data_IF_193824574873
#
_entry.id   IF_193824574873
#
_cell.length_a   1.000
_cell.length_b   1.000
_cell.length_c   1.000
_cell.angle_alpha   90.00
_cell.angle_beta   90.00
_cell.angle_gamma   90.00
#
_symmetry.space_group_name_H-M   'P 1'
#
loop_
_entity.id
_entity.type
_entity.pdbx_description
1 polymer ?
#
# COMPACT_ATOMS: atom_id res chain seq x y z
N UNK A 1 14.40 -21.94 -42.59
CA UNK A 1 14.39 -21.88 -41.33
C UNK A 1 13.89 -20.99 -41.00
N UNK A 2 12.76 -20.66 -40.45
CA UNK A 2 12.29 -19.79 -39.40
C UNK A 2 13.12 -19.65 -38.32
N UNK A 3 14.08 -18.95 -38.28
CA UNK A 3 14.07 -18.42 -36.98
C UNK A 3 13.09 -17.87 -35.89
N UNK A 4 12.37 -18.79 -35.49
CA UNK A 4 11.66 -18.47 -34.30
C UNK A 4 12.39 -17.98 -33.32
N UNK A 5 12.96 -16.88 -33.21
CA UNK A 5 13.00 -15.84 -32.00
C UNK A 5 11.77 -15.35 -31.54
N UNK A 6 11.75 -16.34 -30.93
CA UNK A 6 10.60 -15.83 -29.41
C UNK A 6 11.57 -14.75 -28.69
N UNK A 7 11.24 -13.74 -28.99
CA UNK A 7 12.10 -12.51 -27.91
C UNK A 7 11.14 -12.64 -26.87
N UNK A 8 11.74 -12.58 -25.87
CA UNK A 8 11.59 -12.78 -24.37
C UNK A 8 10.86 -11.70 -24.09
N UNK A 9 9.73 -11.40 -24.68
CA UNK A 9 8.56 -10.25 -23.56
C UNK A 9 8.89 -10.24 -22.03
N UNK A 10 9.89 -9.20 -22.25
CA UNK A 10 10.02 -8.91 -21.01
C UNK A 10 9.23 -8.20 -20.27
N UNK A 11 8.46 -8.72 -19.65
CA UNK A 11 7.46 -8.11 -19.24
C UNK A 11 7.42 -7.26 -18.11
N UNK A 12 7.35 -6.22 -18.33
CA UNK A 12 7.76 -4.94 -17.85
C UNK A 12 7.32 -4.94 -16.51
N UNK A 13 7.81 -4.88 -15.13
CA UNK A 13 7.17 -4.96 -14.10
C UNK A 13 6.70 -3.37 -13.46
N UNK A 14 5.65 -3.07 -13.13
CA UNK A 14 5.20 -1.70 -12.95
C UNK A 14 4.93 -2.40 -11.53
N UNK A 15 5.26 -0.70 -10.71
CA UNK A 15 5.31 -0.77 -9.03
C UNK A 15 4.99 0.70 -8.53
N UNK A 16 3.39 0.79 -8.42
CA UNK A 16 3.05 1.78 -8.05
C UNK A 16 2.68 1.75 -6.17
N UNK A 17 3.68 3.22 -5.63
CA UNK A 17 4.08 3.34 -4.31
C UNK A 17 3.12 4.29 -3.78
N UNK A 18 2.36 4.17 -2.80
CA UNK A 18 1.55 5.42 -2.14
C UNK A 18 1.69 5.45 -0.41
N UNK A 19 1.39 6.74 0.02
CA UNK A 19 1.31 6.80 1.62
C UNK A 19 0.75 8.10 1.65
N UNK A 20 0.04 8.39 3.19
CA UNK A 20 -1.07 8.69 3.10
C UNK A 20 -2.59 8.86 1.78
N UNK A 21 -2.40 8.10 1.13
CA UNK A 21 -3.59 8.60 -0.43
C UNK A 21 -4.47 7.96 0.05
N UNK A 22 -5.14 7.00 0.86
CA UNK A 22 -6.03 6.52 1.74
C UNK A 22 -7.03 7.19 2.46
N UNK A 23 -6.59 8.31 3.38
CA UNK A 23 -6.57 8.78 4.48
C UNK A 23 -7.35 10.05 3.70
N UNK A 24 -6.78 10.83 2.46
CA UNK A 24 -7.47 11.78 1.89
C UNK A 24 -8.38 11.59 0.78
N UNK A 25 -8.37 10.82 0.30
CA UNK A 25 -9.08 10.48 -0.95
C UNK A 25 -10.78 9.69 -0.48
N UNK A 26 -11.47 9.73 -1.18
CA UNK A 26 -13.23 9.13 -0.93
C UNK A 26 -12.70 7.74 -1.81
N UNK A 27 -13.14 6.95 -1.38
CA UNK A 27 -13.37 5.81 -2.10
C UNK A 27 -14.19 5.83 -4.04
N UNK A 28 -14.99 6.79 -4.24
CA UNK A 28 -15.17 7.36 -5.42
C UNK A 28 -13.69 7.45 -6.27
N UNK A 29 -12.84 8.47 -5.72
CA UNK A 29 -11.69 8.72 -6.02
C UNK A 29 -10.69 7.57 -5.98
N UNK A 30 -10.95 6.93 -5.13
CA UNK A 30 -9.70 5.28 -5.19
C UNK A 30 -10.47 4.84 -6.31
N UNK A 31 -11.23 4.56 -6.15
CA UNK A 31 -12.12 3.76 -7.34
C UNK A 31 -11.82 3.59 -8.98
N UNK A 32 -11.64 5.29 -8.84
CA UNK A 32 -11.24 5.66 -10.48
C UNK A 32 -9.91 5.17 -10.58
N UNK A 33 -8.87 5.63 -9.55
CA UNK A 33 -7.45 5.22 -9.85
C UNK A 33 -7.87 3.77 -10.64
N UNK A 34 -8.00 2.84 -8.96
CA UNK A 34 -7.80 1.71 -9.19
C UNK A 34 -8.29 1.12 -10.74
N UNK A 35 -9.46 1.71 -10.83
CA UNK A 35 -9.48 0.84 -12.53
C UNK A 35 -8.83 1.36 -13.51
N UNK A 36 -8.63 2.61 -13.24
CA UNK A 36 -8.01 3.42 -14.47
C UNK A 36 -6.07 2.69 -13.93
N UNK A 37 -5.58 2.43 -13.06
CA UNK A 37 -4.26 1.54 -13.42
C UNK A 37 -3.74 -0.03 -14.15
N UNK A 38 -5.95 -0.29 -13.65
CA UNK A 38 -5.78 -2.16 -14.19
C UNK A 38 -6.16 -1.88 -15.65
N UNK A 39 -6.87 -0.75 -16.17
CA UNK A 39 -6.49 -0.34 -18.07
C UNK A 39 -5.46 -0.46 -17.92
N UNK A 40 -4.70 1.10 -18.02
CA UNK A 40 -3.32 1.33 -18.19
C UNK A 40 -2.47 0.14 -18.35
N UNK A 41 -2.16 -0.70 -17.04
CA UNK A 41 -0.79 -1.65 -16.86
C UNK A 41 -1.68 -3.21 -17.37
N UNK A 42 -3.35 -3.32 -18.27
CA UNK A 42 -3.41 -4.10 -19.24
C UNK A 42 -2.52 -4.93 -19.36
N UNK A 43 -2.02 -6.51 -19.16
CA UNK A 43 -0.68 -7.06 -19.71
C UNK A 43 0.40 -7.07 -19.27
N UNK A 44 0.49 -5.73 -18.49
CA UNK A 44 2.49 -6.12 -17.12
C UNK A 44 1.60 -6.90 -15.70
N UNK A 45 3.16 -7.13 -15.03
CA UNK A 45 2.76 -7.61 -14.09
C UNK A 45 3.04 -7.09 -13.02
N UNK A 46 2.07 -5.87 -12.58
CA UNK A 46 1.66 -4.57 -11.94
C UNK A 46 1.41 -5.02 -10.18
N UNK A 47 2.23 -4.50 -9.34
CA UNK A 47 1.72 -4.06 -7.95
C UNK A 47 1.43 -2.60 -7.26
N UNK A 48 0.43 -2.62 -6.56
CA UNK A 48 0.15 -1.38 -6.26
C UNK A 48 0.66 -1.49 -4.82
N UNK A 49 1.71 -1.08 -3.76
CA UNK A 49 1.79 -1.37 -2.06
C UNK A 49 1.89 0.04 -1.63
N UNK A 50 0.67 0.21 -1.06
CA UNK A 50 0.33 1.26 0.40
C UNK A 50 1.04 0.92 1.56
N UNK A 51 1.82 1.86 1.87
CA UNK A 51 1.92 2.00 3.47
C UNK A 51 0.13 2.21 4.30
N UNK A 52 -1.00 2.55 3.45
CA UNK A 52 -1.56 3.42 4.18
C UNK A 52 -3.05 2.26 4.13
N UNK A 53 -2.73 0.85 4.70
CA UNK A 53 -3.56 -0.39 5.15
C UNK A 53 -4.31 0.14 6.77
N UNK A 54 -5.48 0.21 6.45
CA UNK A 54 -6.65 0.45 7.71
C UNK A 54 -5.96 -0.84 8.72
N UNK A 55 -5.61 -0.29 9.90
CA UNK A 55 -5.70 -1.26 11.46
C UNK A 55 -6.44 -1.27 12.38
N UNK A 56 -6.87 -2.21 12.81
CA UNK A 56 -7.90 -2.33 14.14
C UNK A 56 -7.70 -1.81 15.39
N UNK A 57 -6.26 -1.35 15.70
CA UNK A 57 -5.45 -0.53 16.30
C UNK A 57 -5.30 0.86 15.48
N UNK A 58 -5.76 2.18 15.86
CA UNK A 58 -5.73 3.23 15.24
C UNK A 58 -4.57 3.75 16.57
N UNK A 59 -3.33 3.75 16.45
CA UNK A 59 -2.29 3.38 17.20
C UNK A 59 -1.89 5.26 17.23
N UNK A 60 -2.45 5.88 16.28
CA UNK A 60 -2.09 7.30 15.83
C UNK A 60 -3.12 8.41 15.86
N UNK A 61 -4.00 7.68 16.14
CA UNK A 61 -5.81 8.77 16.40
C UNK A 61 -5.93 10.07 16.21
N UNK A 62 -4.88 10.38 17.17
CA UNK A 62 -4.98 11.91 17.58
C UNK A 62 -3.73 12.64 16.78
N UNK A 63 -3.14 12.14 15.84
CA UNK A 63 -2.21 12.64 15.18
C UNK A 63 -2.56 12.98 13.82
N UNK A 64 -3.09 11.43 13.30
CA UNK A 64 -3.86 11.87 12.15
C UNK A 64 -4.71 12.64 12.04
N UNK A 65 -5.64 12.44 13.30
CA UNK A 65 -6.29 14.02 13.75
C UNK A 65 -6.40 14.94 13.22
N UNK A 66 -5.46 15.46 13.55
CA UNK A 66 -5.12 17.49 13.35
C UNK A 66 -4.39 17.41 11.67
N UNK A 67 -3.90 16.25 11.07
CA UNK A 67 -3.82 16.40 9.34
C UNK A 67 -4.88 16.24 9.21
N UNK A 68 -6.15 15.36 8.84
CA UNK A 68 -7.53 15.38 8.41
C UNK A 68 -8.23 16.77 9.06
N UNK A 69 -8.35 17.07 9.78
CA UNK A 69 -8.96 18.41 10.59
C UNK A 69 -8.47 19.40 9.57
N UNK A 70 -7.15 19.65 9.70
CA UNK A 70 -6.13 20.90 8.46
C UNK A 70 -6.63 20.66 7.22
N UNK A 71 -6.81 19.65 6.58
CA UNK A 71 -6.77 19.24 5.10
C UNK A 71 -8.25 19.20 4.80
N UNK A 72 -9.45 19.49 5.98
CA UNK A 72 -10.62 19.23 5.93
C UNK A 72 -11.14 17.52 4.76
N UNK A 73 -10.80 16.64 5.33
CA UNK A 73 -10.80 16.05 4.54
C UNK A 73 -11.56 14.61 5.17
N UNK A 74 -12.69 14.45 5.12
CA UNK A 74 -13.44 13.14 5.63
C UNK A 74 -12.30 11.80 5.93
N UNK A 75 -12.24 11.87 7.23
CA UNK A 75 -11.31 10.49 7.61
C UNK A 75 -11.89 9.23 7.68
N UNK A 76 -11.17 8.66 7.37
CA UNK A 76 -11.19 6.93 7.43
C UNK A 76 -11.81 6.39 6.35
N UNK A 77 -11.34 6.69 5.02
CA UNK A 77 -12.02 6.23 3.78
C UNK A 77 -12.38 4.83 3.76
N UNK A 78 -11.52 3.74 4.96
CA UNK A 78 -11.65 2.26 4.48
C UNK A 78 -12.01 2.32 6.06
N UNK A 79 -12.94 1.40 7.01
CA UNK A 79 -13.18 0.95 8.11
C UNK A 79 -12.12 0.35 9.00
N UNK A 80 -11.75 -0.96 8.25
CA UNK A 80 -11.10 -2.11 8.93
C UNK A 80 -10.33 -2.65 7.51
N UNK A 81 -9.53 -3.54 7.68
CA UNK A 81 -8.75 -3.78 6.50
C UNK A 81 -9.91 -5.15 5.85
N UNK A 82 -11.08 -5.45 5.90
CA UNK A 82 -11.95 -6.46 5.36
C UNK A 82 -12.79 -5.20 4.31
N UNK A 83 -12.89 -4.24 4.79
CA UNK A 83 -13.45 -3.21 4.13
C UNK A 83 -12.76 -2.79 2.83
N UNK A 84 -11.54 -2.65 3.12
CA UNK A 84 -10.56 -2.50 2.27
C UNK A 84 -10.29 -3.28 1.13
N UNK A 85 -9.95 -4.49 1.68
CA UNK A 85 -9.79 -5.89 1.08
C UNK A 85 -11.29 -5.73 -0.25
N UNK A 86 -12.34 -5.87 0.43
CA UNK A 86 -13.48 -5.90 -0.35
C UNK A 86 -13.45 -4.98 -1.36
N UNK A 87 -13.49 -3.54 -0.94
CA UNK A 87 -14.05 -2.54 -2.07
C UNK A 87 -12.56 -2.95 -3.38
N UNK A 88 -11.19 -3.32 -2.85
CA UNK A 88 -10.29 -3.15 -4.25
C UNK A 88 -10.97 -4.69 -4.72
N UNK A 89 -11.32 -5.53 -4.43
CA UNK A 89 -12.22 -6.81 -5.09
C UNK A 89 -12.55 -6.42 -5.81
N UNK A 90 -13.61 -5.18 -5.89
CA UNK A 90 -14.52 -5.00 -6.79
C UNK A 90 -14.05 -4.48 -8.65
N UNK A 91 -12.44 -3.87 -7.85
CA UNK A 91 -12.00 -3.51 -9.56
C UNK A 91 -10.75 -4.68 -9.79
N UNK A 92 -11.28 -5.98 -9.58
CA UNK A 92 -10.05 -7.35 -10.10
C UNK A 92 -9.08 -6.87 -9.27
N UNK A 93 -8.59 -6.70 -7.86
CA UNK A 93 -7.54 -6.68 -7.16
C UNK A 93 -7.69 -7.62 -6.17
N UNK A 94 -6.55 -8.28 -5.96
CA UNK A 94 -6.25 -9.53 -5.04
C UNK A 94 -5.63 -8.00 -3.84
N UNK A 95 -5.48 -8.19 -2.86
CA UNK A 95 -5.25 -7.10 -1.24
C UNK A 95 -4.60 -8.15 -0.41
N UNK A 96 -3.41 -8.30 -0.11
CA UNK A 96 -2.63 -9.01 1.00
C UNK A 96 -2.28 -7.83 1.65
N UNK A 97 -2.27 -8.25 3.07
CA UNK A 97 -1.49 -7.26 3.98
C UNK A 97 -0.16 -8.19 4.29
N UNK A 98 0.88 -7.61 5.12
CA UNK A 98 1.73 -7.41 5.75
C UNK A 98 2.34 -7.05 6.42
N UNK A 99 2.72 -7.31 7.64
CA UNK A 99 3.27 -6.59 8.82
C UNK A 99 4.83 -5.93 8.96
N UNK A 100 4.83 -5.24 8.82
CA UNK A 100 6.66 -4.39 8.35
C UNK A 100 7.63 -5.10 9.21
N UNK A 101 7.02 -5.50 10.55
CA UNK A 101 7.60 -6.33 11.26
C UNK A 101 8.14 -7.53 10.61
N UNK A 102 7.33 -8.09 9.62
CA UNK A 102 7.49 -9.60 8.52
C UNK A 102 8.39 -9.08 7.81
N UNK A 103 8.36 -8.34 7.17
CA UNK A 103 9.29 -7.56 6.44
C UNK A 103 10.37 -6.82 6.02
N UNK A 104 10.16 -6.02 7.10
CA UNK A 104 12.05 -5.57 7.67
C UNK A 104 12.81 -5.93 8.94
N UNK A 105 13.70 -6.45 9.11
CA UNK A 105 14.47 -6.24 10.45
C UNK A 105 14.87 -4.70 10.78
N UNK A 106 15.17 -4.70 12.36
CA UNK A 106 15.15 -3.67 12.73
C UNK A 106 16.49 -3.09 12.24
N UNK A 107 17.80 -3.70 12.17
CA UNK A 107 19.27 -3.80 11.33
C UNK A 107 18.82 -2.59 10.14
N UNK A 108 17.82 -2.56 9.70
CA UNK A 108 17.61 -2.45 7.98
C UNK A 108 17.12 -1.05 7.55
N UNK A 109 16.90 -0.75 9.31
CA UNK A 109 16.13 0.73 9.24
C UNK A 109 17.01 1.61 9.62
N UNK A 110 17.90 2.23 8.22
CA UNK A 110 18.54 3.24 8.20
C UNK A 110 18.11 5.02 8.80
N UNK A 111 16.75 4.96 8.52
CA UNK A 111 15.95 6.75 9.41
C UNK A 111 16.42 6.34 10.86
N UNK A 112 16.39 5.15 11.15
CA UNK A 112 16.40 5.32 12.90
C UNK A 112 17.87 5.62 13.22
N UNK A 113 18.90 5.11 12.51
CA UNK A 113 20.47 5.59 12.81
C UNK A 113 20.85 7.09 12.22
N UNK A 114 20.01 7.52 11.16
CA UNK A 114 20.16 9.25 10.94
C UNK A 114 19.43 10.22 12.14
N UNK A 115 18.02 9.47 12.36
CA UNK A 115 17.23 10.31 13.58
C UNK A 115 17.86 10.03 14.94
N UNK A 116 19.06 9.48 15.24
CA UNK A 116 19.31 8.75 16.49
C UNK A 116 17.93 8.05 17.09
N UNK A 117 17.19 7.33 17.24
CA UNK A 117 16.36 6.71 17.34
C UNK A 117 16.95 5.49 17.89
N UNK A 118 17.11 5.39 19.72
CA UNK A 118 17.29 4.42 19.74
C UNK A 118 16.55 3.07 19.60
N UNK A 119 17.15 1.46 19.51
CA UNK A 119 17.27 0.45 19.24
C UNK A 119 15.88 0.11 19.55
N UNK A 120 15.47 0.36 21.06
CA UNK A 120 14.28 -0.21 21.85
C UNK A 120 13.26 0.58 20.58
N UNK A 121 12.81 1.90 20.35
CA UNK A 121 11.78 2.94 20.09
C UNK A 121 11.86 2.10 18.84
N UNK A 122 12.83 2.07 17.52
CA UNK A 122 12.65 1.33 16.60
C UNK A 122 12.30 0.16 15.91
N UNK A 123 12.40 -1.02 16.94
CA UNK A 123 11.43 -1.82 17.21
C UNK A 123 10.05 -2.03 17.73
N UNK A 124 9.96 -1.06 19.19
CA UNK A 124 8.66 -0.55 18.94
C UNK A 124 7.80 0.05 17.77
N UNK A 125 8.19 0.39 17.39
CA UNK A 125 8.27 1.49 15.65
C UNK A 125 7.53 0.25 15.30
N UNK A 126 8.66 -0.61 14.07
CA UNK A 126 8.22 -1.30 13.28
C UNK A 126 7.28 -2.12 13.59
N UNK A 127 7.21 -2.88 14.91
CA UNK A 127 5.83 -3.81 15.21
C UNK A 127 4.82 -2.76 15.73
N UNK A 128 4.66 -1.22 15.66
CA UNK A 128 3.39 -0.76 15.83
C UNK A 128 2.98 0.18 14.55
N UNK A 129 4.16 0.31 13.82
CA UNK A 129 3.44 0.67 12.38
C UNK A 129 2.48 -0.01 11.88
N UNK A 130 1.96 1.16 10.87
CA UNK A 130 0.67 0.07 9.95
C UNK A 130 1.40 -0.91 9.06
N UNK A 131 0.18 -1.73 8.75
CA UNK A 131 0.69 -3.13 7.76
C UNK A 131 1.01 -2.06 5.97
N UNK A 132 1.43 -3.02 5.33
CA UNK A 132 1.57 -2.89 4.08
C UNK A 132 0.87 -3.88 3.43
N UNK A 133 -0.13 -2.88 2.52
CA UNK A 133 -1.32 -3.61 1.50
C UNK A 133 -0.35 -3.51 0.40
N UNK A 134 -0.27 -4.41 -0.51
CA UNK A 134 -0.18 -4.85 -1.63
C UNK A 134 -1.10 -5.27 -2.47
N UNK A 135 -1.43 -4.70 -3.43
CA UNK A 135 -2.60 -4.97 -4.50
C UNK A 135 -2.01 -5.36 -5.45
N UNK A 136 -2.87 -6.58 -6.15
CA UNK A 136 -2.56 -7.13 -7.41
C UNK A 136 -3.60 -7.41 -8.45
N UNK A 137 -3.62 -7.60 -9.57
CA UNK A 137 -4.34 -8.29 -10.81
C UNK A 137 -4.70 -9.42 -10.28
N UNK A 138 -5.88 -9.86 -10.22
CA UNK A 138 -6.10 -11.10 -9.61
C UNK A 138 -5.92 -11.99 -11.46
N UNK A 139 -5.97 -11.75 -12.49
CA UNK A 139 -5.63 -12.21 -13.37
C UNK A 139 -4.19 -12.77 -13.98
N UNK A 140 -3.93 -13.92 -13.39
CA UNK A 140 -2.49 -14.18 -13.11
C UNK A 140 -2.78 -15.89 -13.30
#
# INVERSE_FOLDING_TARGET
MFDNDFEAQSTQKIVVISEGLFWYLTKEVIGNLAREFTTMFQGYDWYWISADCPCDDIQDYDHRKTIADSAKVKRGTFTDFADFKNFFAIYGLVTQRYQLADLLKHEDLFSANFFSINQSETIKRINSYTDIAVLKNSLQ
#
